data_IF_996194319173
#
_entry.id   IF_996194319173
#
_cell.length_a   1.000
_cell.length_b   1.000
_cell.length_c   1.000
_cell.angle_alpha   90.00
_cell.angle_beta   90.00
_cell.angle_gamma   90.00
#
_symmetry.space_group_name_H-M   'P 1'
#
loop_
_entity.id
_entity.type
_entity.pdbx_description
1 polymer ?
#
# COMPACT_ATOMS: atom_id res chain seq x y z
N UNK A 1 21.77 -13.91 3.81
CA UNK A 1 21.00 -12.51 3.63
C UNK A 1 20.28 -12.14 5.14
N UNK A 2 20.73 -11.20 5.06
CA UNK A 2 20.21 -10.27 6.62
C UNK A 2 18.78 -10.62 6.62
N UNK A 3 17.56 -10.65 7.35
CA UNK A 3 16.22 -10.56 7.23
C UNK A 3 16.15 -8.92 7.11
N UNK A 4 15.06 -8.46 6.94
CA UNK A 4 14.31 -7.01 6.87
C UNK A 4 13.73 -6.79 8.36
N UNK A 5 14.61 -5.82 8.52
CA UNK A 5 13.90 -4.99 9.56
C UNK A 5 12.81 -4.06 9.81
N UNK A 6 11.85 -4.42 9.05
CA UNK A 6 10.32 -3.65 9.05
C UNK A 6 10.56 -2.43 10.03
N UNK A 7 10.80 -2.60 11.11
CA UNK A 7 10.37 -1.44 12.29
C UNK A 7 11.56 -0.52 12.14
N UNK A 8 12.32 -0.61 11.75
CA UNK A 8 13.86 0.00 11.64
C UNK A 8 13.30 0.77 10.44
N UNK A 9 12.91 0.01 9.50
CA UNK A 9 12.38 0.98 8.22
C UNK A 9 11.44 1.86 7.90
N UNK A 10 10.07 1.25 8.32
CA UNK A 10 9.58 2.65 9.35
C UNK A 10 9.77 3.27 9.97
N UNK A 11 10.46 3.45 11.19
CA UNK A 11 11.47 4.57 11.55
C UNK A 11 11.86 5.46 10.70
N UNK A 12 13.18 4.81 10.13
CA UNK A 12 13.67 5.66 9.03
C UNK A 12 12.69 6.61 8.07
N UNK A 13 11.85 5.70 7.77
CA UNK A 13 10.50 6.51 6.74
C UNK A 13 9.65 7.51 7.34
N UNK A 14 9.40 7.22 8.36
CA UNK A 14 8.96 8.63 9.58
C UNK A 14 9.38 9.43 10.03
N UNK A 15 10.82 9.74 9.95
CA UNK A 15 11.53 10.44 10.01
C UNK A 15 12.17 11.49 8.94
N UNK A 16 11.65 10.90 7.42
CA UNK A 16 11.26 11.83 6.61
C UNK A 16 9.99 12.19 5.81
N UNK A 17 9.71 12.36 7.17
CA UNK A 17 7.78 12.14 6.46
C UNK A 17 7.44 11.89 5.72
N UNK A 18 7.45 10.90 4.68
CA UNK A 18 7.54 10.52 3.94
C UNK A 18 6.27 9.36 3.60
N UNK A 19 5.91 8.46 5.03
CA UNK A 19 4.68 7.75 4.95
C UNK A 19 3.62 8.90 5.92
N UNK A 20 3.51 9.97 6.26
CA UNK A 20 2.99 10.57 6.76
C UNK A 20 2.37 11.53 5.77
N UNK A 21 2.97 11.62 4.16
CA UNK A 21 2.76 12.38 3.24
C UNK A 21 1.26 11.60 2.49
N UNK A 22 1.66 10.42 2.43
CA UNK A 22 1.00 9.99 1.50
C UNK A 22 -0.56 9.12 2.80
N UNK A 23 -0.18 9.31 3.89
CA UNK A 23 -1.48 8.83 4.93
C UNK A 23 -2.48 10.41 4.97
N UNK A 24 -1.96 11.34 4.49
CA UNK A 24 -2.62 12.53 4.83
C UNK A 24 -3.33 12.75 3.37
N UNK A 25 -3.15 12.02 2.23
CA UNK A 25 -4.11 11.87 1.06
C UNK A 25 -5.38 11.03 1.74
N UNK A 26 -5.97 10.39 3.03
CA UNK A 26 -6.82 9.52 2.79
C UNK A 26 -7.67 10.86 4.68
N UNK A 27 -6.49 11.61 4.48
CA UNK A 27 -6.98 11.87 6.05
C UNK A 27 -8.23 12.83 6.20
N UNK A 28 -8.73 13.69 5.24
CA UNK A 28 -9.96 14.28 4.87
C UNK A 28 -11.48 12.85 4.27
N UNK A 29 -11.19 11.67 4.29
CA UNK A 29 -12.20 10.61 4.12
C UNK A 29 -12.92 10.61 5.62
N UNK A 30 -14.33 11.58 5.21
CA UNK A 30 -15.39 11.82 5.80
C UNK A 30 -16.13 10.38 6.35
N UNK A 31 -16.48 10.20 7.38
CA UNK A 31 -16.75 8.43 7.75
C UNK A 31 -18.44 9.05 8.05
N UNK A 32 -19.04 9.82 7.69
CA UNK A 32 -20.57 10.01 8.16
C UNK A 32 -21.45 9.58 6.99
N UNK A 33 -20.85 9.23 5.65
CA UNK A 33 -21.79 8.78 5.07
C UNK A 33 -21.66 7.50 5.11
N UNK A 34 -23.17 6.66 5.00
CA UNK A 34 -23.58 5.57 5.08
C UNK A 34 -23.88 4.73 3.65
N UNK A 35 -22.66 3.90 3.60
CA UNK A 35 -23.45 2.59 2.12
C UNK A 35 -24.10 1.55 2.09
N UNK A 36 -24.90 1.18 1.14
CA UNK A 36 -26.29 0.06 1.99
C UNK A 36 -25.41 -1.14 1.44
N UNK A 37 -24.75 -1.00 0.56
CA UNK A 37 -23.53 -2.19 0.53
C UNK A 37 -23.06 -2.53 1.56
N UNK A 38 -22.50 -1.69 2.34
CA UNK A 38 -21.77 -1.95 3.55
C UNK A 38 -22.66 -2.14 5.24
N UNK A 39 -24.04 -2.65 4.89
CA UNK A 39 -24.87 -2.70 5.76
C UNK A 39 -24.74 -4.75 6.09
N UNK A 40 -23.93 -5.20 5.02
CA UNK A 40 -23.98 -6.66 5.04
C UNK A 40 -23.32 -6.89 6.82
N UNK A 41 -22.21 -5.98 7.18
CA UNK A 41 -21.60 -5.83 8.40
C UNK A 41 -22.04 -5.79 9.16
N UNK A 42 -23.80 -5.20 9.18
CA UNK A 42 -24.80 -4.98 10.44
C UNK A 42 -25.22 -6.07 11.56
N UNK A 43 -25.44 -7.47 10.94
CA UNK A 43 -25.83 -8.21 11.73
C UNK A 43 -25.63 -9.75 10.99
N UNK A 44 -26.13 -10.76 12.16
CA UNK A 44 -26.02 -11.65 11.65
C UNK A 44 -24.17 -12.05 11.93
N UNK A 45 -23.89 -13.25 10.78
CA UNK A 45 -22.71 -14.50 11.08
C UNK A 45 -21.64 -12.81 10.28
N UNK A 46 -21.66 -12.25 9.39
CA UNK A 46 -21.22 -11.33 9.16
C UNK A 46 -20.69 -9.82 9.58
N UNK A 47 -21.43 -9.67 11.01
CA UNK A 47 -21.09 -8.39 11.89
C UNK A 47 -20.15 -8.21 11.89
N UNK A 48 -19.81 -7.25 11.91
CA UNK A 48 -18.23 -6.67 11.80
C UNK A 48 -18.37 -5.33 11.76
N UNK A 49 -18.30 -4.31 13.11
CA UNK A 49 -18.49 -2.62 13.56
C UNK A 49 -17.59 -2.29 12.66
N UNK A 50 -15.71 -3.07 12.38
CA UNK A 50 -14.28 -1.74 11.98
C UNK A 50 -14.38 -2.27 10.61
N UNK A 51 -15.10 -3.40 10.05
CA UNK A 51 -15.21 -3.91 8.34
C UNK A 51 -16.44 -2.95 8.12
N UNK A 52 -17.69 -2.89 8.54
CA UNK A 52 -18.80 -1.63 8.16
C UNK A 52 -18.15 -0.24 8.01
N UNK A 53 -17.12 0.38 9.02
CA UNK A 53 -16.24 1.29 8.85
C UNK A 53 -15.84 1.71 8.09
N UNK A 54 -14.33 0.39 7.46
CA UNK A 54 -13.44 0.35 6.57
C UNK A 54 -14.27 0.28 5.35
N UNK A 55 -15.93 -0.14 5.20
CA UNK A 55 -16.32 0.18 3.89
C UNK A 55 -17.14 1.06 3.61
N UNK A 56 -17.70 1.64 4.48
CA UNK A 56 -17.86 3.25 4.02
C UNK A 56 -16.92 4.36 3.76
N UNK A 57 -15.66 4.06 4.55
CA UNK A 57 -14.72 5.17 4.34
C UNK A 57 -14.20 4.78 3.11
N UNK A 58 -13.88 3.39 2.65
CA UNK A 58 -13.14 2.87 0.88
C UNK A 58 -14.46 3.26 -0.03
N UNK A 59 -15.78 2.89 0.07
CA UNK A 59 -16.33 4.13 -0.83
C UNK A 59 -16.80 5.15 -1.26
N UNK A 60 -16.34 5.74 0.43
CA UNK A 60 -16.27 7.68 0.26
C UNK A 60 -15.20 7.71 -0.62
N UNK A 61 -13.95 7.33 -0.34
CA UNK A 61 -12.45 7.82 -1.23
C UNK A 61 -13.00 7.34 -2.43
N UNK A 62 -13.14 5.95 -2.71
CA UNK A 62 -13.39 5.72 -4.77
C UNK A 62 -14.57 7.24 -5.07
N UNK A 63 -15.76 7.12 -4.50
CA UNK A 63 -16.46 7.92 -4.92
C UNK A 63 -16.08 9.02 -5.16
N UNK A 64 -15.24 9.81 -4.42
CA UNK A 64 -14.77 11.46 -4.30
C UNK A 64 -13.13 11.08 -5.57
N UNK A 65 -12.75 10.20 -5.69
CA UNK A 65 -11.70 9.79 -6.45
C UNK A 65 -12.58 10.14 -8.02
N UNK A 66 -13.87 9.09 -8.24
CA UNK A 66 -14.35 8.93 -9.43
C UNK A 66 -14.90 10.44 -9.86
N UNK A 67 -15.37 11.17 -9.21
CA UNK A 67 -15.70 12.91 -9.16
C UNK A 67 -14.81 13.35 -10.39
N UNK A 68 -13.47 13.05 -10.02
CA UNK A 68 -12.30 14.33 -10.48
C UNK A 68 -10.94 12.83 -10.74
N UNK A 69 -11.14 11.67 -11.55
CA UNK A 69 -10.28 11.14 -11.47
C UNK A 69 -8.94 11.31 -12.22
N UNK A 70 -8.75 12.20 -12.66
CA UNK A 70 -7.33 12.66 -13.58
C UNK A 70 -6.44 14.00 -12.68
N UNK A 71 -7.07 14.35 -11.81
CA UNK A 71 -6.50 15.35 -10.54
C UNK A 71 -5.20 14.43 -10.35
N UNK A 72 -3.93 15.47 -10.40
CA UNK A 72 -2.62 14.79 -9.26
C UNK A 72 -3.07 14.09 -7.92
N UNK A 73 -4.02 14.58 -7.03
CA UNK A 73 -4.30 14.05 -5.56
C UNK A 73 -4.78 12.59 -6.16
N UNK A 74 -5.72 12.85 -6.81
CA UNK A 74 -6.80 11.90 -7.29
C UNK A 74 -5.96 10.12 -7.90
N UNK A 75 -5.15 10.73 -9.14
CA UNK A 75 -4.29 9.62 -9.17
C UNK A 75 -3.36 9.06 -8.32
N UNK A 76 -2.52 10.32 -7.58
CA UNK A 76 -1.61 9.41 -6.35
C UNK A 76 -2.49 8.97 -5.22
N UNK A 77 -3.72 9.36 -4.70
CA UNK A 77 -4.78 8.56 -4.13
C UNK A 77 -5.17 6.88 -4.53
N UNK A 78 -5.10 7.10 -6.00
CA UNK A 78 -5.74 5.63 -6.59
C UNK A 78 -4.51 5.01 -6.57
N UNK A 79 -3.12 5.28 -6.72
CA UNK A 79 -2.02 4.90 -6.87
C UNK A 79 -1.49 3.74 -5.55
N UNK A 80 -1.84 4.50 -4.31
CA UNK A 80 -1.47 4.00 -2.96
C UNK A 80 -2.61 3.34 -2.41
N UNK A 81 -4.11 3.06 -3.22
CA UNK A 81 -5.30 2.88 -1.92
C UNK A 81 -5.11 1.59 -1.51
N UNK A 82 -4.78 0.68 -2.38
CA UNK A 82 -4.36 -0.70 -2.18
C UNK A 82 -3.28 -0.51 -0.83
N UNK A 83 -2.58 -0.52 -0.58
CA UNK A 83 -1.31 -0.10 0.22
C UNK A 83 -2.36 0.44 1.79
N UNK A 84 -2.94 1.87 1.79
CA UNK A 84 -3.72 2.32 2.61
C UNK A 84 -4.64 0.99 3.07
N UNK A 85 -5.04 0.23 2.36
CA UNK A 85 -6.24 -0.36 2.06
C UNK A 85 -5.81 -1.52 3.48
N UNK A 86 -4.89 -2.56 3.03
CA UNK A 86 -4.53 -3.24 3.65
C UNK A 86 -3.61 -3.20 5.41
N UNK A 87 -2.94 -1.96 5.19
CA UNK A 87 -3.26 -1.14 6.49
C UNK A 87 -4.35 -1.00 7.22
N UNK A 88 -5.19 -0.20 7.01
CA UNK A 88 -6.31 -0.17 7.51
C UNK A 88 -6.88 -1.65 8.48
N UNK A 89 -6.57 -2.84 7.11
CA UNK A 89 -7.30 -4.12 7.78
C UNK A 89 -5.86 -4.24 8.75
N UNK A 90 -4.82 -4.23 8.97
CA UNK A 90 -3.91 -4.75 9.95
C UNK A 90 -4.14 -3.64 11.01
N UNK A 91 -5.15 -2.98 11.09
CA UNK A 91 -5.30 -1.83 12.46
C UNK A 91 -6.59 -2.90 12.76
N UNK A 92 -7.67 -3.58 12.19
CA UNK A 92 -8.52 -4.02 12.57
C UNK A 92 -8.30 -5.79 12.76
N UNK A 93 -7.24 -6.13 11.89
CA UNK A 93 -7.22 -7.83 12.53
C UNK A 93 -5.65 -7.97 12.98
N UNK A 94 -5.68 -8.64 13.91
CA UNK A 94 -4.39 -8.73 15.31
C UNK A 94 -3.50 -9.89 14.19
N UNK A 95 -4.01 -10.74 13.41
CA UNK A 95 -3.00 -11.90 13.20
C UNK A 95 -2.64 -11.47 11.76
N UNK A 96 -1.39 -11.15 11.53
CA UNK A 96 -0.90 -10.38 10.59
C UNK A 96 -0.38 -11.63 9.57
N UNK A 97 0.03 -12.67 10.29
CA UNK A 97 0.81 -14.15 9.61
C UNK A 97 -0.64 -14.59 8.69
N UNK A 98 -1.42 -14.19 9.13
CA UNK A 98 -2.61 -15.30 8.05
C UNK A 98 -2.67 -14.42 6.85
N UNK A 99 -3.02 -15.75 5.86
CA UNK A 99 -2.99 -15.51 4.65
C UNK A 99 -4.75 -14.20 4.44
N UNK A 100 -4.32 -13.61 3.31
CA UNK A 100 -6.08 -12.66 3.05
C UNK A 100 -7.01 -13.53 2.42
N UNK A 101 -6.89 -14.84 2.26
CA UNK A 101 -8.01 -15.48 2.26
C UNK A 101 -8.75 -16.01 2.92
N UNK A 102 -7.88 -15.81 4.02
CA UNK A 102 -8.65 -16.98 5.41
C UNK A 102 -9.15 -15.96 6.11
N UNK A 103 -8.77 -14.50 6.13
CA UNK A 103 -9.33 -13.22 6.75
C UNK A 103 -11.12 -12.83 5.96
N UNK A 104 -12.09 -13.31 6.70
CA UNK A 104 -13.28 -13.67 6.01
C UNK A 104 -14.10 -11.99 5.64
N UNK A 105 -13.85 -11.12 6.57
CA UNK A 105 -14.29 -9.56 6.08
C UNK A 105 -13.53 -8.92 5.04
N UNK A 106 -12.15 -9.73 4.70
CA UNK A 106 -11.79 -9.02 3.34
C UNK A 106 -11.96 -9.60 2.39
N UNK A 107 -12.33 -10.58 1.96
CA UNK A 107 -13.53 -11.48 0.86
C UNK A 107 -14.47 -10.02 0.98
N UNK A 108 -15.34 -10.39 1.89
CA UNK A 108 -16.52 -9.38 1.56
C UNK A 108 -16.36 -7.71 1.05
N UNK A 109 -15.44 -7.09 1.64
CA UNK A 109 -14.78 -6.39 1.89
C UNK A 109 -14.55 -5.86 0.02
N UNK A 110 -13.58 -6.96 -0.52
CA UNK A 110 -13.21 -6.70 -1.52
C UNK A 110 -14.55 -7.04 -2.88
N UNK A 111 -15.56 -7.60 -2.16
CA UNK A 111 -16.31 -7.96 -3.54
C UNK A 111 -17.57 -7.12 -3.74
N UNK A 112 -17.79 -6.25 -2.27
CA UNK A 112 -18.37 -5.11 -2.48
C UNK A 112 -17.67 -4.06 -2.90
N UNK A 113 -16.52 -3.90 -2.97
CA UNK A 113 -16.06 -3.08 -3.81
C UNK A 113 -15.82 -3.29 -5.32
N UNK A 114 -15.61 -4.58 -5.79
CA UNK A 114 -15.59 -5.31 -6.99
C UNK A 114 -17.34 -4.80 -7.75
N UNK A 115 -18.15 -5.05 -7.01
CA UNK A 115 -19.86 -4.66 -7.22
C UNK A 115 -19.93 -3.55 -7.69
N UNK A 116 -19.38 -2.16 -6.41
CA UNK A 116 -19.62 -1.00 -7.10
C UNK A 116 -18.86 -0.33 -8.00
N UNK A 117 -17.12 -0.70 -8.04
CA UNK A 117 -16.18 -0.50 -9.14
C UNK A 117 -16.92 -1.18 -10.76
N UNK A 118 -17.93 -2.37 -10.94
CA UNK A 118 -17.83 -2.63 -12.32
C UNK A 118 -18.96 -1.94 -12.29
N UNK A 119 -20.26 -1.16 -11.15
CA UNK A 119 -21.56 -0.47 -11.89
C UNK A 119 -21.15 0.86 -11.92
N UNK A 120 -20.17 1.32 -11.53
CA UNK A 120 -20.78 2.99 -10.80
C UNK A 120 -18.91 3.53 -11.51
N UNK A 121 -17.58 2.94 -11.25
CA UNK A 121 -16.31 3.47 -11.31
C UNK A 121 -15.58 3.51 -12.45
N UNK A 122 -16.01 2.90 -13.45
CA UNK A 122 -15.68 2.14 -14.93
C UNK A 122 -13.94 2.02 -15.01
N UNK A 123 -13.59 0.87 -13.89
CA UNK A 123 -12.38 0.55 -13.48
C UNK A 123 -11.34 1.47 -13.38
N UNK A 124 -11.69 1.91 -12.40
CA UNK A 124 -10.15 2.89 -11.84
C UNK A 124 -10.03 2.57 -10.21
N UNK A 125 -8.83 2.40 -10.00
CA UNK A 125 -8.21 2.20 -8.64
C UNK A 125 -8.35 0.49 -8.09
N UNK A 126 -7.60 0.03 -8.80
CA UNK A 126 -7.89 -1.46 -8.39
C UNK A 126 -6.87 -1.64 -6.88
N UNK A 127 -7.42 -2.33 -6.59
CA UNK A 127 -7.65 -2.81 -5.21
C UNK A 127 -7.07 -4.78 -5.15
N UNK A 128 -5.82 -5.27 -5.47
CA UNK A 128 -6.05 -6.90 -5.69
C UNK A 128 -5.99 -7.78 -4.65
N UNK A 129 -6.51 -8.55 -4.76
CA UNK A 129 -7.34 -10.00 -3.28
C UNK A 129 -6.13 -10.78 -3.50
N UNK A 130 -5.01 -10.54 -3.29
CA UNK A 130 -3.50 -11.43 -3.32
C UNK A 130 -4.25 -12.82 -2.12
N UNK A 131 -4.63 -13.57 -2.14
CA UNK A 131 -5.55 -14.51 -1.08
C UNK A 131 -4.30 -14.98 -0.35
N UNK A 132 -2.84 -15.27 -0.95
CA UNK A 132 -2.01 -15.89 -0.68
C UNK A 132 -1.34 -15.41 0.68
N UNK A 133 -0.97 -14.21 0.02
CA UNK A 133 -0.08 -13.50 1.14
C UNK A 133 -1.18 -12.98 1.94
N UNK A 134 -0.48 -12.29 3.11
CA UNK A 134 -0.38 -11.98 4.72
C UNK A 134 -0.01 -10.48 5.18
N UNK A 135 -0.50 -9.82 6.02
CA UNK A 135 -0.93 -8.37 6.06
C UNK A 135 0.97 -7.96 6.29
N UNK A 136 2.08 -9.05 7.09
CA UNK A 136 3.42 -8.52 6.89
C UNK A 136 3.69 -8.56 5.74
N UNK A 137 3.44 -8.92 4.74
CA UNK A 137 4.08 -8.88 3.31
C UNK A 137 3.29 -7.43 2.71
N UNK A 138 1.72 -7.00 2.69
CA UNK A 138 1.44 -5.67 2.62
C UNK A 138 2.14 -4.73 3.32
N UNK A 139 2.51 -4.63 4.78
CA UNK A 139 3.09 -4.11 5.19
C UNK A 139 4.93 -3.41 4.18
N UNK A 140 5.39 -4.54 3.92
CA UNK A 140 6.65 -4.65 3.12
C UNK A 140 6.16 -3.92 1.87
N UNK A 141 5.41 -4.50 0.99
CA UNK A 141 5.10 -3.47 -0.19
C UNK A 141 4.63 -2.40 -0.21
N UNK A 142 3.93 -1.81 0.74
CA UNK A 142 3.80 -0.47 1.50
C UNK A 142 5.23 0.62 1.41
N UNK A 143 6.16 0.00 2.25
CA UNK A 143 7.45 0.55 2.59
C UNK A 143 7.94 0.81 1.23
N UNK A 144 8.03 -0.75 0.34
CA UNK A 144 8.69 -0.55 -1.01
C UNK A 144 8.05 0.68 -1.81
N UNK A 145 6.56 0.61 -2.00
CA UNK A 145 6.08 1.51 -2.76
C UNK A 145 6.19 2.93 -2.79
N UNK A 146 6.20 3.03 -1.14
CA UNK A 146 6.82 4.39 -0.67
C UNK A 146 8.37 5.10 -1.29
N UNK A 147 9.13 4.12 -0.99
CA UNK A 147 10.51 4.26 -1.60
C UNK A 147 11.09 4.55 -2.87
N UNK A 148 10.42 3.84 -4.22
CA UNK A 148 10.29 3.92 -5.22
C UNK A 148 9.47 5.29 -5.54
N UNK A 149 8.88 5.67 -4.88
CA UNK A 149 7.90 6.59 -5.57
C UNK A 149 8.53 7.81 -5.21
N UNK A 150 9.36 7.99 -3.02
CA UNK A 150 10.22 9.19 -2.74
C UNK A 150 11.32 9.04 -3.29
N UNK A 151 12.32 8.30 -4.50
CA UNK A 151 13.41 8.39 -4.59
C UNK A 151 13.82 9.27 -6.01
N UNK A 152 12.47 9.20 -6.72
CA UNK A 152 12.02 10.73 -7.21
C UNK A 152 12.37 12.05 -7.17
N UNK A 153 12.13 12.20 -5.50
CA UNK A 153 12.23 13.59 -4.88
C UNK A 153 13.91 13.58 -3.93
N UNK A 154 14.18 12.00 -4.07
CA UNK A 154 15.24 11.95 -2.78
C UNK A 154 16.55 12.33 -3.84
N UNK A 155 16.57 11.97 -4.88
CA UNK A 155 17.56 12.52 -6.30
C UNK A 155 17.92 13.80 -5.93
N UNK A 156 16.99 15.11 -5.71
CA UNK A 156 17.55 16.25 -5.43
C UNK A 156 17.46 16.66 -4.42
N UNK A 157 17.50 15.95 -3.13
CA UNK A 157 17.75 16.29 -2.08
C UNK A 157 19.89 15.65 -1.80
N UNK A 158 20.14 14.54 -2.45
CA UNK A 158 21.11 14.15 -2.45
C UNK A 158 22.25 15.50 -3.10
N UNK A 159 21.76 16.81 -3.39
CA UNK A 159 22.48 17.79 -4.05
C UNK A 159 22.75 18.74 -2.77
N UNK A 160 21.64 18.61 -1.84
CA UNK A 160 21.72 19.80 -0.69
C UNK A 160 22.75 19.71 0.13
N UNK A 161 23.52 20.63 0.11
CA UNK A 161 24.76 21.36 1.19
C UNK A 161 24.64 20.63 2.37
N UNK A 162 23.32 20.33 3.10
CA UNK A 162 23.20 19.77 4.83
C UNK A 162 23.85 18.79 4.97
N UNK A 163 24.59 18.30 5.43
CA UNK A 163 25.17 17.08 6.38
C UNK A 163 24.12 16.15 6.71
N UNK A 164 22.98 16.75 7.85
CA UNK A 164 22.32 16.41 8.51
C UNK A 164 21.11 16.09 8.36
N UNK A 165 20.44 16.37 6.49
CA UNK A 165 19.82 15.95 6.06
C UNK A 165 20.39 14.43 5.17
N UNK A 166 21.30 14.74 4.71
CA UNK A 166 21.92 13.54 4.06
C UNK A 166 22.17 12.29 5.24
N UNK A 167 22.55 12.87 5.99
CA UNK A 167 22.59 11.21 7.60
C UNK A 167 21.28 10.82 7.09
N UNK A 168 20.27 11.02 7.39
CA UNK A 168 18.98 10.98 7.70
C UNK A 168 18.39 10.06 6.38
N UNK A 169 19.06 10.56 5.48
CA UNK A 169 18.29 10.16 3.73
C UNK A 169 19.46 8.53 3.54
N UNK A 170 20.51 8.32 4.09
CA UNK A 170 21.52 7.65 3.90
C UNK A 170 20.90 6.33 5.34
N UNK A 171 20.42 6.59 5.73
CA UNK A 171 19.89 5.86 7.15
C UNK A 171 18.22 5.21 7.11
N UNK A 172 17.97 6.02 5.92
CA UNK A 172 16.50 5.31 5.29
C UNK A 172 16.99 4.81 4.17
N UNK A 173 18.11 4.62 3.12
CA UNK A 173 18.59 3.57 2.53
C UNK A 173 18.80 2.73 3.10
N UNK A 174 19.65 3.06 3.99
CA UNK A 174 20.52 1.57 4.20
C UNK A 174 19.29 0.35 5.00
N UNK A 175 18.66 1.08 5.48
CA UNK A 175 17.39 0.53 6.32
C UNK A 175 16.33 -0.13 5.25
N UNK A 176 16.23 0.50 4.09
CA UNK A 176 15.46 -0.40 2.88
C UNK A 176 16.50 -2.08 1.89
N UNK A 177 17.29 -1.60 2.45
CA UNK A 177 18.76 -2.32 1.31
C UNK A 177 18.33 -4.34 1.19
N UNK A 178 18.07 -3.96 2.77
CA UNK A 178 17.65 -5.33 2.89
C UNK A 178 16.12 -6.47 2.28
N UNK A 179 15.16 -5.20 2.31
CA UNK A 179 13.94 -5.42 1.66
C UNK A 179 14.50 -5.11 -0.04
N UNK A 180 15.01 -4.74 -0.33
CA UNK A 180 15.16 -4.74 -1.87
C UNK A 180 15.79 -5.83 -2.24
N UNK A 181 17.09 -6.49 -1.93
CA UNK A 181 17.81 -7.64 -1.97
C UNK A 181 16.10 -8.90 -1.78
N UNK A 182 15.81 -8.68 -0.81
CA UNK A 182 14.74 -9.76 -0.82
C UNK A 182 13.77 -9.84 -2.18
N UNK A 183 13.15 -8.66 -2.54
CA UNK A 183 12.78 -8.68 -3.32
C UNK A 183 13.40 -8.71 -4.90
N UNK A 184 14.47 -8.37 -5.12
CA UNK A 184 15.03 -8.73 -6.14
C UNK A 184 15.05 -9.42 -6.62
N UNK A 185 15.12 -10.60 -5.44
CA UNK A 185 15.95 -12.42 -5.70
C UNK A 185 14.53 -13.07 -6.39
N UNK A 186 13.80 -12.19 -5.94
CA UNK A 186 12.21 -12.97 -5.40
C UNK A 186 11.38 -12.45 -6.64
N UNK A 187 11.68 -11.29 -7.47
CA UNK A 187 10.89 -11.01 -8.47
C UNK A 187 11.50 -10.95 -9.64
N UNK A 188 13.08 -10.76 -9.51
CA UNK A 188 14.01 -10.62 -10.81
C UNK A 188 14.94 -11.48 -10.98
N UNK A 189 15.18 -12.19 -9.89
CA UNK A 189 16.87 -13.16 -10.44
C UNK A 189 15.93 -14.47 -10.75
N UNK A 190 14.81 -14.80 -10.40
CA UNK A 190 14.15 -15.82 -10.46
C UNK A 190 12.90 -16.05 -12.35
N UNK A 191 14.18 -16.57 -12.97
CA UNK A 191 13.66 -16.66 -14.48
C UNK A 191 12.77 -18.07 -14.47
N UNK A 192 12.12 -18.21 -13.46
CA UNK A 192 11.48 -19.69 -14.02
C UNK A 192 9.61 -19.78 -13.51
N UNK A 193 9.09 -19.90 -15.17
CA UNK A 193 7.74 -19.85 -14.85
C UNK A 193 6.81 -19.17 -14.04
N UNK A 194 5.58 -18.98 -15.16
CA UNK A 194 4.44 -17.77 -15.00
C UNK A 194 4.87 -16.23 -14.52
N UNK A 195 4.94 -15.58 -15.96
CA UNK A 195 3.99 -13.88 -15.31
C UNK A 195 4.51 -13.03 -14.85
N UNK A 196 6.04 -12.06 -15.06
CA UNK A 196 6.58 -11.32 -14.38
C UNK A 196 6.91 -10.53 -15.81
N UNK A 197 6.34 -9.46 -15.48
CA UNK A 197 6.73 -8.38 -17.00
C UNK A 197 8.38 -7.61 -16.70
N UNK A 198 9.10 -7.68 -17.50
CA UNK A 198 10.57 -7.47 -17.78
C UNK A 198 10.75 -5.59 -16.85
N UNK A 199 9.53 -5.45 -16.42
CA UNK A 199 9.01 -4.01 -15.82
C UNK A 199 8.98 -3.94 -14.25
N UNK A 200 8.87 -5.06 -13.84
CA UNK A 200 8.71 -4.90 -11.74
C UNK A 200 7.10 -5.34 -11.19
N UNK A 201 7.03 -5.38 -10.18
CA UNK A 201 5.86 -4.86 -9.87
C UNK A 201 5.09 -3.35 -9.16
N UNK A 202 4.09 -3.11 -8.93
CA UNK A 202 3.42 -1.69 -8.37
C UNK A 202 4.40 -1.26 -7.34
N UNK A 203 5.24 -1.94 -6.41
CA UNK A 203 5.38 -1.84 -5.53
C UNK A 203 6.91 -1.96 -5.63
N UNK A 204 7.43 -2.98 -6.53
CA UNK A 204 9.17 -2.80 -6.59
C UNK A 204 9.22 -3.26 -8.26
N UNK A 205 10.91 -2.37 -8.52
CA UNK A 205 11.22 -2.36 -9.35
C UNK A 205 12.19 -2.79 -10.09
N UNK A 206 12.63 -3.72 -10.95
CA UNK A 206 13.70 -4.50 -11.35
C UNK A 206 14.42 -3.84 -11.74
N UNK A 207 15.05 -2.67 -11.28
CA UNK A 207 16.29 -1.97 -11.93
C UNK A 207 17.41 -2.13 -11.23
N UNK A 208 18.67 -2.80 -12.23
CA UNK A 208 19.93 -3.28 -11.59
C UNK A 208 20.88 -1.70 -10.59
N UNK A 209 20.12 -0.75 -10.93
CA UNK A 209 21.31 0.86 -10.69
C UNK A 209 21.39 0.34 -9.00
N UNK A 210 20.68 -0.21 -8.37
CA UNK A 210 20.81 -0.13 -6.92
C UNK A 210 21.73 -1.58 -6.29
N UNK A 211 22.09 -2.51 -7.29
CA UNK A 211 23.30 -3.39 -7.07
C UNK A 211 24.09 -2.85 -6.35
N UNK A 212 24.44 -1.39 -6.91
CA UNK A 212 25.55 -0.72 -6.75
C UNK A 212 25.91 0.32 -5.77
N UNK A 213 24.78 0.38 -4.75
CA UNK A 213 24.61 1.43 -3.31
C UNK A 213 25.03 0.59 -2.52
#
# INVERSE_FOLDING_TARGET
>A
MSKTDVTKLETESKKLELSKAYDALFSNASTSKTYTECKVFESGEKKHDDAKKLCNKLLYILENIAKNPKTTDNVKRCSYLRYWFYDQIRGIHNDHSKKIGEISFIKELTDIRKNVYKNELKNMCEIPYDKDVNLDEWRKRKLSYIYFKSHDNIKNISISTKKTECDKHLAYVDSFTPLYKEYYEKHCRSGGFLWFSPVGTDYFRCISSYEHI
#
